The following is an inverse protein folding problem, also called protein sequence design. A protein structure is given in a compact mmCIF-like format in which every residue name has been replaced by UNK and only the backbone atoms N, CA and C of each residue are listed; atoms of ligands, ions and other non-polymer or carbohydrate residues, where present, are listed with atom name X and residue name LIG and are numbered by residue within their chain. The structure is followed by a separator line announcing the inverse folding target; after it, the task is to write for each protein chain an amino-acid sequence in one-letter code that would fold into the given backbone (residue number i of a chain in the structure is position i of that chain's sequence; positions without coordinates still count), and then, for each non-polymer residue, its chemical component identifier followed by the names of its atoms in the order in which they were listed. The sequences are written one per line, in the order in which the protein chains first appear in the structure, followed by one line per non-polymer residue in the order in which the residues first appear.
data_IF_464866269952
#
_entry.id   IF_464866269952
#
_cell.length_a   1.000
_cell.length_b   1.000
_cell.length_c   1.000
_cell.angle_alpha   90.00
_cell.angle_beta   90.00
_cell.angle_gamma   90.00
#
_symmetry.space_group_name_H-M   'P 1'
#
loop_
_entity.id
_entity.type
_entity.pdbx_description
1 polymer ?
#
# COMPACT_ATOMS: atom_id res chain seq x y z
N UNK A 1 -12.28 -57.98 72.17
CA UNK A 1 -13.12 -57.19 71.50
C UNK A 1 -13.20 -55.65 71.34
N UNK A 2 -12.20 -55.47 72.80
CA UNK A 2 -11.96 -53.54 72.39
C UNK A 2 -10.87 -53.40 71.12
N UNK A 3 -10.20 -54.15 71.15
CA UNK A 3 -8.64 -53.83 70.75
C UNK A 3 -9.45 -54.09 68.86
N UNK A 4 -10.26 -54.79 68.10
CA UNK A 4 -10.92 -54.84 67.36
C UNK A 4 -11.87 -53.69 67.03
N UNK A 5 -12.69 -53.47 67.76
CA UNK A 5 -13.46 -51.56 67.70
C UNK A 5 -12.13 -50.65 67.73
N UNK A 6 -11.27 -50.50 67.50
CA UNK A 6 -10.42 -49.25 67.97
C UNK A 6 -9.34 -49.68 66.81
N UNK A 7 -9.41 -50.69 66.05
CA UNK A 7 -8.54 -50.65 64.62
C UNK A 7 -9.88 -50.58 63.86
N UNK A 8 -10.83 -50.63 64.04
CA UNK A 8 -12.16 -50.26 63.20
C UNK A 8 -12.23 -48.97 62.99
N UNK A 9 -12.02 -47.65 63.93
CA UNK A 9 -12.34 -46.73 64.49
C UNK A 9 -11.16 -46.32 63.12
N UNK A 10 -9.43 -46.24 63.18
CA UNK A 10 -8.55 -45.97 62.95
C UNK A 10 -8.90 -46.31 61.24
N UNK A 11 -9.16 -47.52 60.77
CA UNK A 11 -9.35 -47.41 59.38
C UNK A 11 -10.33 -46.65 59.22
N UNK A 12 -11.40 -46.40 59.95
CA UNK A 12 -12.62 -45.24 59.24
C UNK A 12 -11.88 -44.12 58.85
N UNK A 13 -10.56 -43.36 59.90
CA UNK A 13 -10.62 -42.53 59.74
C UNK A 13 -9.83 -42.41 59.09
N UNK A 14 -8.83 -43.28 58.35
CA UNK A 14 -7.71 -43.24 57.45
C UNK A 14 -8.33 -43.17 56.18
N UNK A 15 -9.57 -43.88 55.97
CA UNK A 15 -10.49 -43.85 55.01
C UNK A 15 -10.62 -42.17 54.48
N UNK A 16 -10.96 -41.25 55.81
CA UNK A 16 -11.75 -40.25 55.62
C UNK A 16 -10.59 -39.25 54.94
N UNK A 17 -9.54 -39.58 55.58
CA UNK A 17 -8.12 -39.01 55.14
C UNK A 17 -7.67 -39.13 53.55
N UNK A 18 -8.16 -40.75 53.70
CA UNK A 18 -7.44 -40.70 52.09
C UNK A 18 -8.29 -39.90 51.20
N UNK A 19 -9.60 -39.92 51.46
CA UNK A 19 -10.49 -39.01 50.13
C UNK A 19 -10.48 -37.68 50.69
N UNK A 20 -9.66 -37.36 51.71
CA UNK A 20 -9.72 -35.80 51.69
C UNK A 20 -8.56 -35.23 50.80
N UNK A 21 -7.16 -36.52 51.00
CA UNK A 21 -6.37 -36.17 50.41
C UNK A 21 -6.24 -35.91 48.78
N UNK A 22 -7.15 -37.19 48.32
CA UNK A 22 -7.68 -36.83 46.95
C UNK A 22 -8.39 -36.31 46.35
N UNK A 23 -9.36 -35.39 46.99
CA UNK A 23 -10.07 -34.13 46.67
C UNK A 23 -8.81 -32.91 46.77
N UNK A 24 -8.14 -33.04 47.53
CA UNK A 24 -6.93 -32.10 47.45
C UNK A 24 -6.05 -32.02 46.50
N UNK A 25 -5.76 -33.03 46.07
CA UNK A 25 -4.45 -33.59 44.80
C UNK A 25 -5.74 -33.05 43.58
N UNK A 26 -6.73 -33.54 43.40
CA UNK A 26 -7.47 -33.08 42.58
C UNK A 26 -7.48 -31.50 42.35
N UNK A 27 -7.86 -31.02 43.23
CA UNK A 27 -7.99 -29.28 43.45
C UNK A 27 -6.65 -28.66 42.76
N UNK A 28 -5.62 -29.57 43.27
CA UNK A 28 -4.67 -28.72 43.45
C UNK A 28 -4.01 -28.82 41.35
N UNK A 29 -4.34 -30.03 41.09
CA UNK A 29 -4.39 -29.93 39.84
C UNK A 29 -5.30 -29.30 38.28
N UNK A 30 -6.25 -29.38 39.11
CA UNK A 30 -7.22 -27.93 38.08
C UNK A 30 -6.35 -26.57 38.49
N UNK A 31 -6.07 -26.54 39.67
CA UNK A 31 -4.95 -25.18 39.83
C UNK A 31 -4.34 -25.19 39.26
N UNK A 32 -3.16 -25.63 39.24
CA UNK A 32 -2.37 -25.88 38.18
C UNK A 32 -2.33 -25.81 36.61
N UNK A 33 -3.25 -26.68 36.09
CA UNK A 33 -4.35 -26.57 34.71
C UNK A 33 -4.71 -24.71 34.42
N UNK A 34 -5.16 -24.14 35.27
CA UNK A 34 -5.76 -23.31 34.87
C UNK A 34 -4.58 -21.81 35.00
N UNK A 35 -3.68 -21.67 35.96
CA UNK A 35 -2.82 -21.35 36.02
C UNK A 35 -1.46 -21.46 34.78
N UNK A 36 -1.07 -22.55 34.06
CA UNK A 36 -0.70 -22.36 32.75
C UNK A 36 -1.67 -22.03 31.51
N UNK A 37 -2.40 -22.00 31.74
CA UNK A 37 -4.01 -21.80 30.69
C UNK A 37 -3.54 -19.93 30.71
N UNK A 38 -3.61 -19.62 31.51
CA UNK A 38 -3.78 -18.33 32.53
C UNK A 38 -2.10 -17.63 31.83
N UNK A 39 -0.92 -18.33 32.00
CA UNK A 39 0.04 -17.83 31.92
C UNK A 39 0.11 -17.70 29.95
N UNK A 40 0.10 -18.92 29.81
CA UNK A 40 -0.30 -18.54 28.18
C UNK A 40 -1.02 -17.84 27.35
N UNK A 41 -2.11 -17.19 27.76
CA UNK A 41 -2.70 -15.85 27.39
C UNK A 41 -2.55 -14.86 27.49
N UNK A 42 -1.61 -14.70 28.79
CA UNK A 42 -1.09 -13.33 29.03
C UNK A 42 0.33 -13.42 28.56
N UNK A 43 0.82 -14.59 28.15
CA UNK A 43 2.15 -14.21 27.11
C UNK A 43 1.55 -14.20 25.88
N UNK A 44 0.88 -14.36 25.59
CA UNK A 44 0.34 -14.05 24.04
C UNK A 44 -0.13 -12.37 24.06
N UNK A 45 -0.89 -12.52 25.24
CA UNK A 45 -1.70 -10.75 25.21
C UNK A 45 -0.36 -9.41 24.75
N UNK A 46 0.36 -9.87 26.26
CA UNK A 46 2.07 -9.33 26.71
C UNK A 46 2.40 -9.13 24.90
N UNK A 47 3.11 -10.22 24.25
CA UNK A 47 3.36 -10.11 22.84
C UNK A 47 2.62 -9.21 22.02
N UNK A 48 1.29 -9.05 21.33
CA UNK A 48 0.05 -8.71 21.26
C UNK A 48 0.64 -7.04 21.46
N UNK A 49 0.38 -6.88 22.47
CA UNK A 49 0.65 -5.37 23.32
C UNK A 49 2.10 -4.95 23.03
N UNK A 50 3.33 -5.22 22.73
CA UNK A 50 4.80 -5.09 22.64
C UNK A 50 4.01 -5.16 20.70
N UNK A 51 4.34 -5.71 19.81
CA UNK A 51 3.96 -5.50 18.49
C UNK A 51 2.84 -4.09 18.15
N UNK A 52 1.70 -4.05 19.13
CA UNK A 52 1.02 -2.62 18.90
C UNK A 52 1.74 -1.62 19.42
N UNK A 53 2.48 -1.60 20.09
CA UNK A 53 3.11 -0.27 20.91
C UNK A 53 4.57 0.11 19.48
N UNK A 54 4.83 -1.11 19.36
CA UNK A 54 5.89 -0.68 18.14
C UNK A 54 4.83 -0.19 16.70
N UNK A 55 4.04 -0.44 16.52
CA UNK A 55 2.84 0.09 15.33
C UNK A 55 2.69 1.42 15.86
N UNK A 56 2.15 1.97 16.93
CA UNK A 56 1.63 2.89 17.30
C UNK A 56 3.02 3.82 17.33
N UNK A 57 4.30 3.59 17.99
CA UNK A 57 5.54 4.55 17.69
C UNK A 57 5.80 4.80 15.97
N UNK A 58 5.70 4.06 15.41
CA UNK A 58 6.11 4.08 13.60
C UNK A 58 4.81 4.74 13.53
N UNK A 59 3.35 4.82 13.64
CA UNK A 59 2.66 5.89 13.47
C UNK A 59 2.49 7.27 14.20
N UNK A 60 3.40 7.32 15.20
CA UNK A 60 3.76 8.80 16.22
C UNK A 60 5.23 9.53 14.73
N UNK A 61 6.01 8.74 14.73
CA UNK A 61 6.81 9.25 13.99
C UNK A 61 6.53 10.22 12.31
N UNK A 62 5.24 9.32 11.78
CA UNK A 62 4.64 9.53 10.67
C UNK A 62 3.27 10.63 11.06
N UNK A 63 3.40 11.18 12.34
CA UNK A 63 1.98 11.97 12.67
C UNK A 63 1.77 13.10 11.38
N UNK A 64 0.56 13.00 10.83
CA UNK A 64 0.12 14.31 10.34
C UNK A 64 -0.42 15.07 11.08
N UNK A 65 -0.34 16.64 10.87
CA UNK A 65 -1.75 17.11 11.13
C UNK A 65 -3.27 16.83 10.69
N UNK A 66 -4.17 16.56 11.05
CA UNK A 66 -5.62 16.24 10.48
C UNK A 66 -5.88 17.93 9.71
N UNK A 67 -4.81 19.53 10.01
CA UNK A 67 -5.07 20.37 9.34
C UNK A 67 -4.63 20.15 7.74
N UNK A 68 -3.47 19.50 7.95
CA UNK A 68 -2.52 19.43 6.77
C UNK A 68 -3.91 18.43 5.78
N UNK A 69 -4.09 16.99 6.45
CA UNK A 69 -4.57 16.50 5.20
C UNK A 69 -6.03 16.98 4.48
N UNK A 70 -6.41 17.83 5.62
CA UNK A 70 -8.15 18.69 5.05
C UNK A 70 -7.13 19.37 3.77
N UNK A 71 -6.20 20.38 4.19
CA UNK A 71 -5.70 21.35 3.18
C UNK A 71 -5.25 20.51 2.03
N UNK A 72 -4.34 19.72 2.28
CA UNK A 72 -4.08 18.81 0.96
C UNK A 72 -5.17 18.42 0.19
N UNK A 73 -6.22 17.48 0.81
CA UNK A 73 -7.22 16.98 0.39
C UNK A 73 -7.90 17.58 -0.52
N UNK A 74 -8.28 19.12 0.32
CA UNK A 74 -9.37 20.40 -0.33
C UNK A 74 -8.46 21.01 -2.13
N UNK A 75 -6.97 20.58 -1.66
CA UNK A 75 -6.04 20.76 -3.17
C UNK A 75 -6.25 20.07 -3.80
N UNK A 76 -6.11 19.22 -3.79
CA UNK A 76 -6.19 17.82 -4.84
C UNK A 76 -7.91 17.74 -5.46
N UNK A 77 -9.02 17.88 -4.90
CA UNK A 77 -10.17 17.75 -4.99
C UNK A 77 -10.56 18.98 -5.96
N UNK A 78 -9.67 20.17 -5.54
CA UNK A 78 -9.54 21.78 -6.72
C UNK A 78 -9.19 21.34 -8.01
N UNK A 79 -8.14 20.64 -7.64
CA UNK A 79 -7.20 20.60 -9.21
C UNK A 79 -7.23 19.90 -9.78
N UNK A 80 -8.56 18.38 -9.40
CA UNK A 80 -9.00 17.71 -10.21
C UNK A 80 -7.96 16.74 -10.32
N UNK A 81 -6.90 16.24 -9.53
CA UNK A 81 -5.85 15.82 -9.87
C UNK A 81 -6.12 14.19 -9.56
N UNK A 82 -7.03 13.88 -8.86
CA UNK A 82 -7.21 12.02 -8.66
C UNK A 82 -7.27 11.47 -9.80
N UNK A 83 -8.22 11.71 -10.72
CA UNK A 83 -8.55 11.03 -12.20
C UNK A 83 -8.65 11.71 -12.91
N UNK A 84 -8.74 11.05 -14.30
CA UNK A 84 -9.33 11.83 -15.48
C UNK A 84 -11.07 11.68 -15.05
N UNK A 85 -11.50 12.51 -15.38
CA UNK A 85 -13.18 12.22 -15.22
C UNK A 85 -13.64 11.06 -16.84
N UNK A 86 -14.35 10.49 -16.67
CA UNK A 86 -15.10 9.43 -17.19
C UNK A 86 -15.51 10.25 -19.13
N UNK A 87 -15.73 11.41 -18.51
CA UNK A 87 -15.97 12.13 -19.67
C UNK A 87 -15.00 12.99 -20.43
N UNK A 88 -13.56 13.32 -19.89
CA UNK A 88 -12.48 13.54 -20.23
C UNK A 88 -12.07 13.31 -21.44
N UNK A 89 -12.15 14.47 -22.66
CA UNK A 89 -11.53 14.14 -24.42
C UNK A 89 -10.33 15.29 -24.03
N UNK A 90 -9.66 15.41 -25.15
CA UNK A 90 -8.32 16.05 -25.53
C UNK A 90 -9.05 18.15 -25.60
N UNK A 91 -8.21 18.30 -24.93
CA UNK A 91 -9.23 20.17 -24.85
C UNK A 91 -10.08 20.54 -23.44
N UNK A 92 -10.26 19.15 -22.71
CA UNK A 92 -10.90 19.52 -21.69
C UNK A 92 -9.68 20.07 -20.47
N UNK A 93 -10.26 21.28 -20.07
CA UNK A 93 -9.38 21.68 -18.91
C UNK A 93 -8.94 21.14 -17.55
N UNK A 94 -10.10 19.85 -17.44
CA UNK A 94 -10.35 19.40 -16.07
C UNK A 94 -9.17 18.14 -16.35
N UNK A 95 -7.95 18.48 -16.48
CA UNK A 95 -7.34 17.39 -16.62
C UNK A 95 -5.95 16.86 -15.79
N UNK A 96 -5.98 15.66 -15.29
CA UNK A 96 -5.02 14.94 -14.45
C UNK A 96 -3.85 15.34 -14.50
N UNK A 97 -3.03 15.63 -15.20
CA UNK A 97 -1.76 16.04 -15.25
C UNK A 97 -0.99 17.31 -16.45
N UNK A 98 0.03 17.93 -15.80
CA UNK A 98 0.18 19.26 -16.60
C UNK A 98 0.46 19.22 -17.85
N UNK A 99 0.12 20.08 -18.49
CA UNK A 99 0.37 20.37 -19.89
C UNK A 99 1.82 20.83 -20.04
N UNK A 100 2.49 20.38 -21.31
CA UNK A 100 4.03 21.01 -21.79
C UNK A 100 3.48 22.34 -21.48
N UNK A 101 3.01 23.60 -22.04
CA UNK A 101 3.40 24.57 -21.58
C UNK A 101 3.60 24.54 -19.79
N UNK A 102 2.70 24.22 -18.77
CA UNK A 102 2.84 24.41 -17.41
C UNK A 102 4.35 23.78 -17.29
N UNK A 103 4.71 22.44 -17.65
CA UNK A 103 6.03 21.54 -17.72
C UNK A 103 7.20 22.72 -18.11
N UNK A 104 6.75 23.64 -19.44
CA UNK A 104 8.19 24.53 -19.64
C UNK A 104 8.02 25.65 -19.07
N UNK A 105 7.17 26.35 -18.92
CA UNK A 105 7.27 27.34 -17.47
C UNK A 105 7.92 26.74 -16.21
N UNK A 106 7.68 26.10 -16.07
CA UNK A 106 8.30 25.85 -14.31
C UNK A 106 9.79 25.41 -14.18
N UNK A 107 10.30 25.59 -13.03
CA UNK A 107 11.38 26.06 -12.73
C UNK A 107 12.84 24.61 -13.49
N UNK A 108 12.41 23.97 -13.95
CA UNK A 108 13.51 22.60 -15.00
C UNK A 108 13.13 23.24 -16.16
N UNK A 109 12.24 23.72 -16.76
CA UNK A 109 12.17 24.44 -18.16
C UNK A 109 12.57 25.89 -18.55
N UNK A 110 12.96 26.61 -17.27
CA UNK A 110 13.54 27.83 -17.15
C UNK A 110 15.29 27.22 -17.25
N UNK A 111 15.84 26.45 -16.15
CA UNK A 111 17.06 26.19 -16.04
C UNK A 111 17.40 25.91 -17.27
N UNK A 112 17.16 24.71 -18.06
CA UNK A 112 17.20 24.11 -19.43
C UNK A 112 16.74 25.29 -20.56
N UNK A 113 16.35 26.46 -20.18
CA UNK A 113 16.28 27.44 -21.38
C UNK A 113 17.18 28.78 -20.23
N UNK A 114 18.63 28.89 -20.89
CA UNK A 114 19.49 29.93 -20.23
C UNK A 114 19.06 31.12 -20.86
N UNK A 115 18.20 32.04 -19.76
CA UNK A 115 17.75 33.44 -19.94
C UNK A 115 18.57 33.63 -21.29
N UNK A 116 18.41 34.13 -22.85
CA UNK A 116 18.44 35.08 -23.75
C UNK A 116 17.98 36.32 -22.99
N UNK A 117 18.83 37.01 -21.94
CA UNK A 117 18.47 38.35 -21.18
C UNK A 117 20.22 39.09 -21.24
N UNK A 118 20.21 39.21 -22.86
CA UNK A 118 21.61 39.55 -23.06
C UNK A 118 20.98 40.44 -24.58
N UNK A 119 20.87 41.39 -24.54
CA UNK A 119 20.63 42.49 -26.34
C UNK A 119 20.67 41.75 -27.39
N UNK A 120 19.33 41.64 -27.95
CA UNK A 120 19.13 42.76 -29.11
C UNK A 120 17.48 42.25 -29.79
N UNK A 121 16.85 43.54 -29.90
CA UNK A 121 15.67 43.16 -30.45
C UNK A 121 15.39 42.88 -31.77
N UNK A 122 14.31 41.95 -31.75
CA UNK A 122 13.73 42.17 -33.11
C UNK A 122 12.29 41.28 -32.42
N UNK A 123 11.34 42.18 -32.73
CA UNK A 123 9.55 41.76 -32.22
C UNK A 123 9.32 40.38 -33.53
N UNK A 124 8.81 39.27 -32.68
CA UNK A 124 8.47 38.39 -34.23
C UNK A 124 6.78 38.82 -34.37
N UNK A 125 6.60 39.89 -34.76
CA UNK A 125 5.14 40.56 -35.75
C UNK A 125 5.37 40.82 -36.67
N UNK A 126 6.77 41.36 -37.13
CA UNK A 126 6.63 41.92 -38.65
C UNK A 126 6.95 41.23 -39.89
N UNK A 127 7.18 39.76 -39.37
CA UNK A 127 7.26 38.87 -40.42
C UNK A 127 5.84 38.34 -41.15
N UNK A 128 4.56 39.06 -41.00
CA UNK A 128 3.63 38.54 -41.56
C UNK A 128 3.49 39.17 -42.46
N UNK A 129 3.90 40.40 -43.03
CA UNK A 129 3.94 41.75 -43.55
C UNK A 129 5.12 41.34 -45.16
N UNK A 130 5.48 40.49 -45.14
CA UNK A 130 6.53 39.72 -46.26
C UNK A 130 5.77 38.69 -46.73
N UNK A 131 4.59 38.75 -46.85
CA UNK A 131 4.03 37.28 -48.17
C UNK A 131 4.56 36.30 -48.45
N UNK A 132 5.58 35.33 -47.49
CA UNK A 132 6.49 34.36 -48.20
C UNK A 132 5.61 33.00 -46.52
N UNK A 133 4.87 32.18 -47.24
CA UNK A 133 4.68 30.67 -46.58
C UNK A 133 5.53 30.11 -46.68
N UNK A 134 5.40 28.81 -45.70
CA UNK A 134 6.59 27.72 -45.38
C UNK A 134 5.28 27.19 -45.64
N UNK A 135 4.98 26.22 -46.34
CA UNK A 135 3.81 25.17 -45.87
C UNK A 135 4.84 24.00 -44.78
N UNK A 136 4.59 23.74 -43.65
CA UNK A 136 4.67 22.95 -42.67
C UNK A 136 4.21 23.24 -41.39
N UNK A 137 3.09 22.68 -41.61
CA UNK A 137 2.11 22.79 -40.33
C UNK A 137 1.69 21.53 -39.76
N UNK A 138 3.04 20.99 -39.15
CA UNK A 138 3.29 19.44 -38.29
C UNK A 138 4.73 19.35 -37.46
N UNK A 139 3.77 19.71 -36.25
CA UNK A 139 4.78 19.29 -35.07
C UNK A 139 5.26 17.91 -34.99
N UNK A 140 6.76 18.23 -35.46
CA UNK A 140 7.85 16.99 -35.31
C UNK A 140 8.07 16.67 -33.99
N UNK A 141 7.75 15.67 -33.49
CA UNK A 141 7.84 15.17 -31.86
C UNK A 141 9.48 14.50 -32.19
N UNK A 142 10.45 14.35 -31.21
CA UNK A 142 11.76 13.72 -31.29
C UNK A 142 11.59 12.71 -31.60
N UNK A 143 10.60 11.66 -31.37
CA UNK A 143 10.58 10.33 -31.57
C UNK A 143 10.06 9.64 -33.21
N UNK A 144 9.63 10.25 -33.65
CA UNK A 144 9.59 10.45 -34.87
C UNK A 144 10.38 10.37 -35.98
N UNK A 145 11.05 9.18 -35.72
CA UNK A 145 12.12 8.47 -36.97
C UNK A 145 12.15 8.63 -38.17
N UNK A 146 12.69 9.64 -39.41
CA UNK A 146 12.07 9.57 -40.31
C UNK A 146 13.11 8.77 -41.05
N UNK A 147 13.00 7.57 -41.30
CA UNK A 147 13.82 6.07 -42.55
C UNK A 147 12.77 5.95 -43.10
N UNK A 148 12.77 6.12 -44.35
CA UNK A 148 12.58 5.34 -45.73
C UNK A 148 11.21 4.10 -46.02
N UNK A 149 10.63 4.26 -46.38
CA UNK A 149 9.97 3.15 -46.92
C UNK A 149 10.74 2.90 -48.23
N UNK A 150 11.50 1.60 -48.08
CA UNK A 150 11.89 1.13 -49.34
C UNK A 150 12.24 -0.53 -48.94
N UNK A 151 11.34 -0.86 -50.01
CA UNK A 151 11.14 -2.36 -49.94
C UNK A 151 12.10 -3.69 -50.03
N UNK A 152 12.40 -4.41 -49.09
CA UNK A 152 12.00 -6.13 -50.22
C UNK A 152 12.41 -7.33 -49.33
N UNK A 153 11.87 -8.43 -49.03
CA UNK A 153 11.25 -9.45 -48.32
C UNK A 153 12.25 -10.45 -47.54
N UNK A 154 12.03 -11.53 -46.73
CA UNK A 154 13.00 -11.85 -45.86
C UNK A 154 13.84 -13.06 -46.13
N UNK A 155 14.96 -13.12 -45.15
CA UNK A 155 15.30 -14.97 -44.80
C UNK A 155 15.20 -14.83 -43.54
N UNK A 156 14.67 -16.09 -43.59
CA UNK A 156 15.56 -16.77 -41.76
C UNK A 156 17.22 -16.86 -41.60
N UNK A 157 17.11 -16.76 -40.18
CA UNK A 157 18.36 -17.63 -39.35
C UNK A 157 18.67 -17.21 -37.80
N UNK A 158 18.33 -18.14 -37.22
CA UNK A 158 18.66 -18.41 -35.48
C UNK A 158 19.86 -18.03 -35.64
N UNK A 159 20.03 -17.03 -34.27
CA UNK A 159 20.95 -17.77 -33.51
C UNK A 159 20.63 -16.67 -32.06
N UNK A 160 20.46 -17.53 -30.89
CA UNK A 160 20.72 -17.30 -28.92
C UNK A 160 21.59 -16.32 -29.26
N UNK A 161 21.04 -15.55 -28.21
CA UNK A 161 22.07 -14.93 -27.27
C UNK A 161 20.93 -14.14 -25.97
N UNK A 162 21.27 -14.91 -24.93
CA UNK A 162 20.71 -15.14 -23.50
C UNK A 162 21.35 -13.45 -22.89
N UNK A 163 20.43 -13.11 -22.66
CA UNK A 163 20.81 -11.56 -21.47
C UNK A 163 19.56 -11.73 -20.54
N UNK A 164 20.09 -12.31 -19.48
CA UNK A 164 19.10 -12.42 -18.18
C UNK A 164 18.99 -11.18 -17.37
N UNK A 165 17.87 -10.81 -17.34
CA UNK A 165 17.45 -9.78 -16.45
C UNK A 165 17.43 -9.96 -15.05
N UNK A 166 18.31 -9.17 -14.49
CA UNK A 166 18.58 -9.49 -12.93
C UNK A 166 17.93 -9.43 -11.76
N UNK A 167 17.77 -10.00 -10.99
CA UNK A 167 16.92 -10.65 -9.39
C UNK A 167 15.55 -9.78 -9.61
N UNK A 168 14.80 -10.19 -9.63
CA UNK A 168 13.24 -10.06 -8.94
C UNK A 168 13.77 -9.63 -7.49
N UNK A 169 13.82 -8.93 -6.57
CA UNK A 169 13.55 -8.98 -4.96
C UNK A 169 12.34 -9.29 -4.42
N UNK A 170 12.63 -10.79 -3.83
CA UNK A 170 11.67 -11.49 -3.69
C UNK A 170 10.80 -11.18 -2.24
N UNK A 171 11.23 -9.70 -1.74
CA UNK A 171 10.30 -9.87 -0.52
C UNK A 171 9.50 -8.88 0.06
N UNK A 172 8.49 -8.51 -1.38
CA UNK A 172 7.60 -7.30 -1.40
C UNK A 172 6.20 -7.64 -2.07
N UNK A 173 6.13 -9.14 -2.52
CA UNK A 173 5.06 -9.82 -2.70
C UNK A 173 3.50 -10.13 -1.84
N UNK A 174 4.44 -10.66 -0.17
CA UNK A 174 2.77 -10.63 0.74
C UNK A 174 2.17 -9.80 0.97
N UNK A 175 2.13 -8.47 0.36
CA UNK A 175 1.84 -7.29 0.77
C UNK A 175 0.18 -6.89 0.18
N UNK A 176 -0.18 -7.99 -0.76
CA UNK A 176 -0.97 -7.31 -1.77
C UNK A 176 -2.63 -8.62 -1.00
N UNK A 177 -2.89 -8.01 -0.07
CA UNK A 177 -4.02 -8.75 0.35
C UNK A 177 -5.06 -8.20 -0.31
N UNK A 178 -5.83 -9.44 -1.42
CA UNK A 178 -6.91 -8.79 -2.38
C UNK A 178 -8.36 -8.38 -1.20
N UNK A 179 -8.89 -7.61 -1.24
CA UNK A 179 -9.78 -6.99 -0.87
C UNK A 179 -10.93 -7.83 -1.51
N UNK A 180 -11.42 -9.22 -0.23
CA UNK A 180 -12.56 -8.94 -1.19
C UNK A 180 -14.17 -8.45 -0.14
N UNK A 181 -15.11 -8.42 -2.09
CA UNK A 181 -15.83 -7.55 -1.15
C UNK A 181 -16.65 -7.77 -0.92
N UNK A 182 -17.29 -8.27 0.59
CA UNK A 182 -18.26 -9.26 1.07
C UNK A 182 -19.99 -8.29 0.42
N UNK A 183 -20.35 -7.90 -0.45
CA UNK A 183 -21.82 -7.62 -0.49
C UNK A 183 -22.69 -8.74 0.29
N UNK A 184 -22.94 -8.73 1.66
CA UNK A 184 -24.20 -9.56 1.82
C UNK A 184 -25.59 -8.69 1.98
N UNK A 185 -26.10 -8.35 1.27
CA UNK A 185 -27.33 -8.17 1.18
C UNK A 185 -28.43 -9.44 1.67
N UNK A 186 -29.09 -8.96 2.53
CA UNK A 186 -30.13 -9.88 3.35
C UNK A 186 -31.71 -9.14 3.04
N UNK A 187 -31.62 -9.31 2.33
CA UNK A 187 -33.20 -9.03 2.48
C UNK A 187 -34.47 -10.36 2.80
N UNK A 188 -34.92 -9.89 3.87
CA UNK A 188 -36.41 -10.89 4.34
C UNK A 188 -37.36 -10.11 3.76
N UNK A 189 -37.89 -11.40 2.73
CA UNK A 189 -39.65 -10.53 2.71
C UNK A 189 -40.18 -11.87 3.74
N UNK A 190 -40.75 -11.54 4.69
CA UNK A 190 -41.87 -12.69 5.42
C UNK A 190 -42.93 -12.67 5.10
N UNK A 191 -44.01 -13.82 4.27
CA UNK A 191 -45.28 -13.90 4.23
C UNK A 191 -45.69 -14.92 4.63
#
# INVERSE_FOLDING_TARGET
MKLALNQGKIHHEMQVLEKEVEKRDSDIQQLQKQLKEAEQILATAVYQAKEKLKSIEKARKGAISSEEIIKYAHRISASNAVCAPLTWVPGDPRRPYPTDLEMRSGLLGQMNNPSTNGVNGHLPGDALAAGRLPDVLAPQYPWQSNDMARNMLPPNHSHDFLLEPPGHNKENEDDVEVMSTDSSSSSSDSD
#
